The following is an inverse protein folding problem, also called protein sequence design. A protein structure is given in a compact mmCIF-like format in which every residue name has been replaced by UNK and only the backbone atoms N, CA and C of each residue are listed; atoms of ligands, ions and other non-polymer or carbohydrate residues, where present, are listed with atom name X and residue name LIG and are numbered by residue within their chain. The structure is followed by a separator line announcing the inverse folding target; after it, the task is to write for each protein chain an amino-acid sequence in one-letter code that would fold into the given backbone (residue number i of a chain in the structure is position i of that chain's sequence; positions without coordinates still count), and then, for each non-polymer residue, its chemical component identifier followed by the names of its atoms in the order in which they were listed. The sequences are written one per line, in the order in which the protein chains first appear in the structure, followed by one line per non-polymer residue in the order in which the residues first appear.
data_IF_590621487663
#
_entry.id   IF_590621487663
#
_cell.length_a   1.000
_cell.length_b   1.000
_cell.length_c   1.000
_cell.angle_alpha   90.00
_cell.angle_beta   90.00
_cell.angle_gamma   90.00
#
_symmetry.space_group_name_H-M   'P 1'
#
loop_
_entity.id
_entity.type
_entity.pdbx_description
1 polymer ?
#
# COMPACT_ATOMS: atom_id res chain seq x y z
N UNK A 1 6.02 75.42 6.88
CA UNK A 1 5.25 74.98 6.44
C UNK A 1 5.72 74.82 4.70
N UNK A 2 6.34 75.62 3.58
CA UNK A 2 6.72 74.90 2.52
C UNK A 2 7.93 73.67 2.70
N UNK A 3 8.91 74.21 3.31
CA UNK A 3 9.89 73.19 3.80
C UNK A 3 9.06 71.75 3.91
N UNK A 4 8.42 71.46 5.25
CA UNK A 4 7.92 70.34 5.80
C UNK A 4 6.85 69.48 4.78
N UNK A 5 6.10 70.14 3.64
CA UNK A 5 5.63 69.20 2.91
C UNK A 5 6.30 68.55 1.57
N UNK A 6 7.82 69.40 1.29
CA UNK A 6 8.76 69.24 0.21
C UNK A 6 9.59 68.05 1.03
N UNK A 7 9.94 67.88 2.30
CA UNK A 7 10.89 66.78 2.84
C UNK A 7 9.34 65.19 2.89
N UNK A 8 8.43 65.36 3.51
CA UNK A 8 7.61 64.75 3.26
C UNK A 8 7.22 63.73 1.74
N UNK A 9 7.03 64.80 1.04
CA UNK A 9 6.99 63.88 -0.62
C UNK A 9 8.28 63.66 -0.84
N UNK A 10 9.52 63.66 -0.75
CA UNK A 10 10.84 63.54 -1.07
C UNK A 10 10.76 61.86 0.12
N UNK A 11 10.45 61.87 1.10
CA UNK A 11 10.68 60.61 2.10
C UNK A 11 9.68 59.81 1.10
N UNK A 12 8.13 59.41 1.15
CA UNK A 12 6.86 59.54 0.21
C UNK A 12 7.68 58.77 -0.96
N UNK A 13 8.28 59.38 -2.02
CA UNK A 13 8.87 58.70 -2.77
C UNK A 13 10.54 57.95 -2.73
N UNK A 14 10.73 58.35 -1.51
CA UNK A 14 12.00 57.05 -1.11
C UNK A 14 11.03 55.76 -1.01
N UNK A 15 10.25 55.80 0.04
CA UNK A 15 9.41 54.63 0.47
C UNK A 15 9.09 53.85 -0.66
N UNK A 16 8.03 54.61 -2.06
CA UNK A 16 7.59 54.25 -2.58
C UNK A 16 8.98 52.95 -3.78
N UNK A 17 10.01 53.96 -4.12
CA UNK A 17 11.12 53.37 -4.71
C UNK A 17 11.68 52.14 -3.90
N UNK A 18 11.23 52.25 -2.42
CA UNK A 18 12.35 51.27 -2.06
C UNK A 18 11.25 49.87 -2.08
N UNK A 19 9.96 50.16 -2.55
CA UNK A 19 8.63 48.82 -2.27
C UNK A 19 8.19 48.62 -3.40
N UNK A 20 8.73 48.90 -4.62
CA UNK A 20 8.95 48.86 -5.93
C UNK A 20 9.85 47.71 -6.24
N UNK A 21 11.20 47.81 -5.78
CA UNK A 21 12.78 47.25 -5.69
C UNK A 21 12.68 46.10 -5.26
N UNK A 22 11.61 45.51 -3.55
CA UNK A 22 11.44 44.94 -2.98
C UNK A 22 10.23 44.07 -3.69
N UNK A 23 9.41 44.39 -4.61
CA UNK A 23 8.75 44.04 -5.33
C UNK A 23 9.23 43.33 -6.56
N UNK A 24 10.01 43.95 -7.25
CA UNK A 24 11.21 43.35 -8.52
C UNK A 24 12.03 42.06 -8.06
N UNK A 25 12.65 42.23 -7.02
CA UNK A 25 13.19 41.30 -6.13
C UNK A 25 12.21 40.01 -5.82
N UNK A 26 11.03 40.34 -5.52
CA UNK A 26 10.12 38.77 -5.11
C UNK A 26 10.04 38.50 -6.45
N UNK A 27 9.58 38.82 -7.42
CA UNK A 27 9.02 38.64 -9.08
C UNK A 27 10.07 37.70 -9.07
N UNK A 28 11.64 38.49 -9.25
CA UNK A 28 12.26 37.58 -9.84
C UNK A 28 12.90 36.19 -9.25
N UNK A 29 13.10 36.33 -7.57
CA UNK A 29 12.85 35.06 -6.77
C UNK A 29 11.71 34.19 -7.48
N UNK A 30 10.62 34.06 -6.94
CA UNK A 30 9.45 33.83 -8.13
C UNK A 30 9.66 32.88 -9.22
N UNK A 31 10.47 33.77 -10.38
CA UNK A 31 10.68 33.29 -11.46
C UNK A 31 11.88 32.46 -11.55
N UNK A 32 12.82 32.42 -10.44
CA UNK A 32 13.85 31.52 -10.48
C UNK A 32 13.52 30.54 -9.75
N UNK A 33 12.68 30.58 -8.46
CA UNK A 33 12.13 29.11 -8.22
C UNK A 33 11.55 28.34 -8.98
N UNK A 34 10.59 28.84 -10.18
CA UNK A 34 9.76 28.34 -11.08
C UNK A 34 10.57 28.05 -12.31
N UNK A 35 11.45 28.62 -12.64
CA UNK A 35 13.24 27.88 -13.67
C UNK A 35 13.53 26.61 -12.68
N UNK A 36 13.82 26.72 -11.89
CA UNK A 36 14.00 25.51 -10.55
C UNK A 36 13.67 24.28 -10.49
N UNK A 37 12.54 24.54 -10.24
CA UNK A 37 11.55 23.55 -10.31
C UNK A 37 11.60 22.93 -11.56
N UNK A 38 10.93 23.87 -12.81
CA UNK A 38 11.21 22.96 -14.15
C UNK A 38 12.30 22.29 -14.50
N UNK A 39 13.63 23.03 -14.17
CA UNK A 39 14.73 22.11 -14.42
C UNK A 39 14.82 20.90 -13.57
N UNK A 40 14.24 21.07 -12.44
CA UNK A 40 14.51 19.73 -11.90
C UNK A 40 13.34 18.72 -12.18
N UNK A 41 12.05 19.23 -12.47
CA UNK A 41 11.22 18.13 -13.06
C UNK A 41 11.67 17.98 -14.25
N UNK A 42 12.26 18.65 -14.98
CA UNK A 42 12.96 18.02 -17.15
C UNK A 42 14.30 17.39 -16.15
N UNK A 43 14.90 17.51 -15.56
CA UNK A 43 15.61 16.16 -15.41
C UNK A 43 15.59 15.07 -14.62
N UNK A 44 14.03 14.96 -13.82
CA UNK A 44 13.49 14.05 -13.25
C UNK A 44 12.69 13.11 -14.74
N UNK A 45 12.23 13.80 -15.55
CA UNK A 45 11.51 13.04 -17.05
C UNK A 45 12.52 12.42 -17.50
N UNK A 46 14.39 12.72 -17.73
CA UNK A 46 14.80 12.11 -17.95
C UNK A 46 15.40 10.67 -17.35
N UNK A 47 15.41 10.78 -16.54
CA UNK A 47 15.84 9.38 -15.56
C UNK A 47 14.62 8.93 -15.34
N UNK A 48 14.69 7.89 -16.33
CA UNK A 48 13.03 6.43 -15.77
C UNK A 48 14.18 6.04 -14.59
N UNK A 49 13.59 6.20 -13.52
CA UNK A 49 13.92 5.18 -12.32
C UNK A 49 13.63 4.08 -12.36
N UNK A 50 15.25 3.30 -12.24
CA UNK A 50 15.05 1.95 -12.03
C UNK A 50 14.41 1.43 -10.84
N UNK A 51 13.89 0.60 -10.92
CA UNK A 51 13.46 -0.27 -9.84
C UNK A 51 14.52 -1.11 -8.84
N UNK A 52 14.13 -0.29 -7.86
CA UNK A 52 14.91 -0.78 -6.57
C UNK A 52 14.17 -1.33 -5.22
N UNK A 53 12.92 -1.74 -5.37
CA UNK A 53 12.00 -2.38 -4.83
C UNK A 53 10.29 -2.97 -4.97
N UNK A 54 10.25 -4.48 -5.12
CA UNK A 54 9.21 -4.74 -4.86
C UNK A 54 8.54 -4.80 -4.02
N UNK A 55 7.49 -4.47 -3.25
CA UNK A 55 6.51 -4.39 -2.50
C UNK A 55 5.50 -5.40 -2.43
N UNK A 56 5.19 -6.87 -1.79
CA UNK A 56 3.65 -7.10 -1.70
C UNK A 56 2.91 -6.94 -1.37
N UNK A 57 1.78 -7.18 -1.01
CA UNK A 57 0.78 -7.84 0.26
C UNK A 57 0.43 -8.94 0.29
N UNK A 58 0.19 -9.88 0.92
CA UNK A 58 0.48 -11.01 1.73
C UNK A 58 -0.82 -11.72 1.23
N UNK A 59 -2.00 -11.33 2.00
CA UNK A 59 -3.17 -12.30 1.99
C UNK A 59 -3.89 -11.88 0.32
N UNK A 60 -4.31 -13.62 -0.30
CA UNK A 60 -4.62 -13.11 -1.79
C UNK A 60 -3.73 -13.09 -2.83
N UNK A 61 -2.39 -12.39 -2.48
CA UNK A 61 -1.12 -11.62 -3.57
C UNK A 61 -0.15 -12.76 -3.82
N UNK A 62 0.56 -12.78 -2.45
CA UNK A 62 1.67 -14.26 -2.13
C UNK A 62 1.50 -15.05 -1.98
N UNK A 63 0.67 -15.45 -1.14
CA UNK A 63 -0.38 -16.41 -0.43
C UNK A 63 -1.79 -16.75 -0.18
N UNK A 64 -1.94 -17.88 -1.04
CA UNK A 64 -3.20 -18.58 -0.61
C UNK A 64 -4.32 -18.24 0.60
N UNK A 65 -5.06 -17.79 1.27
CA UNK A 65 -4.81 -17.88 2.90
C UNK A 65 -6.23 -17.65 2.93
N UNK A 66 -6.92 -17.28 2.08
CA UNK A 66 -8.67 -17.44 2.12
C UNK A 66 -9.34 -18.78 2.85
N UNK A 67 -8.86 -19.91 3.13
CA UNK A 67 -9.11 -20.92 3.78
C UNK A 67 -8.99 -21.17 4.91
N UNK A 68 -7.99 -20.40 5.55
CA UNK A 68 -7.51 -20.20 6.83
C UNK A 68 -8.35 -19.57 7.45
N UNK A 69 -8.98 -18.22 6.63
CA UNK A 69 -9.81 -17.15 7.25
C UNK A 69 -11.28 -17.50 7.60
N UNK A 70 -11.65 -18.36 6.58
CA UNK A 70 -12.55 -19.23 6.44
C UNK A 70 -13.18 -19.95 8.06
N UNK A 71 -11.97 -20.38 8.19
CA UNK A 71 -11.76 -22.16 8.76
C UNK A 71 -12.31 -21.42 10.41
N UNK A 72 -11.28 -20.20 10.51
CA UNK A 72 -11.60 -19.97 12.17
C UNK A 72 -12.68 -18.68 11.97
N UNK A 73 -13.40 -18.02 11.04
CA UNK A 73 -14.47 -16.95 10.97
C UNK A 73 -16.12 -18.56 11.09
N UNK A 74 -15.32 -19.22 10.12
CA UNK A 74 -16.83 -19.93 10.57
C UNK A 74 -17.37 -20.82 11.76
N UNK A 75 -16.07 -20.89 12.48
CA UNK A 75 -16.28 -21.22 14.09
C UNK A 75 -17.03 -20.17 14.85
N UNK A 76 -16.90 -19.07 14.64
CA UNK A 76 -17.24 -18.07 15.02
C UNK A 76 -18.59 -17.80 14.70
N UNK A 77 -18.85 -18.14 13.14
CA UNK A 77 -20.55 -18.10 12.88
C UNK A 77 -21.13 -19.49 13.50
N UNK A 78 -20.41 -21.04 13.72
CA UNK A 78 -20.77 -22.21 14.27
C UNK A 78 -21.55 -21.43 15.85
N UNK A 79 -20.45 -21.08 16.37
CA UNK A 79 -20.14 -21.14 17.70
C UNK A 79 -21.53 -20.24 18.55
N UNK A 80 -22.23 -18.84 17.51
CA UNK A 80 -23.22 -18.00 18.19
C UNK A 80 -24.40 -18.92 17.08
N UNK A 81 -24.50 -20.02 16.35
CA UNK A 81 -25.85 -20.87 15.58
C UNK A 81 -26.20 -20.73 14.82
N UNK A 82 -25.21 -19.66 13.80
CA UNK A 82 -25.22 -18.81 12.84
C UNK A 82 -24.70 -19.87 11.56
N UNK A 83 -25.52 -19.61 9.93
CA UNK A 83 -25.27 -20.64 9.15
C UNK A 83 -23.66 -19.99 8.57
N UNK A 84 -22.64 -21.41 8.65
CA UNK A 84 -21.37 -20.78 7.91
C UNK A 84 -21.60 -20.50 6.44
N UNK A 85 -20.88 -20.02 5.98
CA UNK A 85 -20.01 -19.38 4.31
C UNK A 85 -19.47 -20.21 4.17
N UNK A 86 -19.53 -20.30 2.77
CA UNK A 86 -18.64 -21.30 1.75
C UNK A 86 -17.37 -19.99 1.34
N UNK A 87 -16.31 -21.03 1.39
CA UNK A 87 -15.32 -20.18 1.58
C UNK A 87 -15.25 -19.12 0.29
N UNK A 88 -15.61 -19.24 -0.38
CA UNK A 88 -15.61 -18.35 -2.05
C UNK A 88 -16.27 -17.08 -1.30
N UNK A 89 -17.08 -16.96 -0.45
CA UNK A 89 -17.36 -15.44 0.21
C UNK A 89 -16.50 -14.84 0.78
N UNK A 90 -15.39 -15.78 1.46
CA UNK A 90 -14.26 -15.05 2.22
C UNK A 90 -13.33 -14.39 1.57
N UNK A 91 -13.35 -14.35 0.11
CA UNK A 91 -12.69 -13.48 -0.73
C UNK A 91 -13.38 -12.03 -0.76
N UNK A 92 -14.70 -11.45 -0.45
CA UNK A 92 -14.89 -10.26 -0.02
C UNK A 92 -14.97 -10.03 1.17
N UNK A 93 -15.13 -10.96 2.00
CA UNK A 93 -14.47 -10.47 3.08
C UNK A 93 -13.69 -10.19 3.95
N UNK A 94 -11.96 -10.95 3.57
CA UNK A 94 -10.83 -10.45 3.42
C UNK A 94 -9.87 -9.39 2.75
N UNK A 95 -8.45 -8.85 3.16
CA UNK A 95 -8.22 -7.89 2.44
C UNK A 95 -8.45 -6.74 3.50
N UNK A 96 -9.33 -6.69 4.23
CA UNK A 96 -9.38 -5.02 4.78
C UNK A 96 -8.94 -5.48 6.93
N UNK A 97 -8.22 -6.65 6.93
CA UNK A 97 -7.93 -7.21 8.00
C UNK A 97 -9.14 -8.27 8.46
N UNK A 98 -8.86 -9.12 9.68
CA UNK A 98 -9.90 -10.10 10.17
C UNK A 98 -10.74 -9.86 10.98
N UNK A 99 -11.04 -8.58 12.01
CA UNK A 99 -11.97 -7.74 12.24
C UNK A 99 -13.48 -7.77 11.33
N UNK A 100 -12.61 -6.89 10.50
CA UNK A 100 -13.62 -6.82 9.36
C UNK A 100 -14.31 -7.91 8.54
N UNK A 101 -13.77 -8.95 8.05
CA UNK A 101 -13.65 -10.29 7.74
C UNK A 101 -14.76 -10.86 8.74
N UNK A 102 -14.53 -10.97 9.69
CA UNK A 102 -15.79 -11.75 10.88
C UNK A 102 -16.97 -10.39 11.00
N UNK A 103 -16.75 -9.08 10.75
CA UNK A 103 -17.77 -8.09 10.55
C UNK A 103 -18.58 -8.59 9.57
N UNK A 104 -18.10 -8.64 8.58
CA UNK A 104 -18.87 -8.76 7.50
C UNK A 104 -19.72 -10.35 6.90
N UNK A 105 -19.08 -11.21 7.84
CA UNK A 105 -19.50 -12.77 7.95
C UNK A 105 -20.54 -12.55 8.64
N UNK A 106 -20.69 -12.02 9.70
CA UNK A 106 -21.60 -12.01 10.84
C UNK A 106 -23.09 -11.23 10.41
N UNK A 107 -22.53 -10.25 9.67
CA UNK A 107 -24.06 -9.44 8.77
C UNK A 107 -24.57 -10.42 7.77
N UNK A 108 -23.63 -10.80 6.95
CA UNK A 108 -24.19 -11.62 5.77
C UNK A 108 -24.86 -13.00 6.28
N UNK A 109 -24.59 -13.57 7.83
CA UNK A 109 -24.91 -14.72 8.05
C UNK A 109 -26.32 -14.65 9.10
N UNK A 110 -26.71 -13.05 9.15
CA UNK A 110 -27.89 -12.89 9.52
C UNK A 110 -27.73 -11.45 10.95
N UNK A 111 -26.75 -11.94 11.71
CA UNK A 111 -26.35 -10.52 12.83
C UNK A 111 -26.83 -9.14 12.37
N UNK A 112 -27.28 -8.84 11.96
CA UNK A 112 -27.54 -7.51 11.26
C UNK A 112 -26.86 -5.97 12.03
N UNK A 113 -27.38 -6.19 13.04
CA UNK A 113 -27.22 -5.27 14.52
C UNK A 113 -25.58 -5.44 15.14
N UNK A 114 -25.10 -6.81 14.74
CA UNK A 114 -23.91 -7.16 14.83
C UNK A 114 -23.80 -7.05 16.66
N UNK A 115 -24.50 -8.35 17.00
CA UNK A 115 -24.70 -8.40 18.72
C UNK A 115 -23.83 -9.17 18.63
N UNK A 116 -22.91 -9.75 17.86
CA UNK A 116 -22.00 -11.22 18.45
C UNK A 116 -20.65 -10.51 17.79
N UNK A 117 -20.77 -8.98 17.63
CA UNK A 117 -19.17 -8.45 16.86
C UNK A 117 -18.36 -8.79 18.00
N UNK A 118 -18.22 -7.99 19.20
CA UNK A 118 -16.91 -8.04 19.93
C UNK A 118 -16.51 -8.91 20.35
N UNK A 119 -17.48 -10.39 20.74
CA UNK A 119 -17.05 -11.45 21.15
C UNK A 119 -16.64 -12.37 19.98
N UNK A 120 -17.25 -12.20 18.86
CA UNK A 120 -16.40 -12.69 17.64
C UNK A 120 -15.13 -12.51 17.29
N UNK A 121 -14.68 -11.25 17.16
CA UNK A 121 -13.56 -10.82 17.19
C UNK A 121 -12.45 -11.87 18.01
N UNK A 122 -13.12 -11.64 18.95
CA UNK A 122 -12.11 -12.17 20.39
C UNK A 122 -11.82 -13.51 20.04
N UNK A 123 -13.06 -14.63 19.79
CA UNK A 123 -12.88 -16.05 19.71
C UNK A 123 -12.23 -15.75 18.05
N UNK A 124 -12.84 -15.37 17.51
CA UNK A 124 -12.31 -15.51 16.17
C UNK A 124 -10.73 -15.30 16.06
N UNK A 125 -9.98 -14.11 16.70
CA UNK A 125 -8.91 -14.08 16.60
C UNK A 125 -8.23 -15.12 17.59
N UNK A 126 -8.51 -15.74 18.96
CA UNK A 126 -7.95 -16.40 19.42
C UNK A 126 -7.81 -18.15 18.58
N UNK A 127 -9.11 -18.52 17.80
CA UNK A 127 -9.02 -19.92 17.15
C UNK A 127 -8.04 -19.36 15.14
N UNK A 128 -8.22 -18.14 15.23
CA UNK A 128 -7.36 -18.18 14.38
C UNK A 128 -5.51 -18.24 14.51
N UNK A 129 -5.23 -17.98 15.96
CA UNK A 129 -4.14 -18.17 16.78
C UNK A 129 -3.76 -19.71 16.62
N UNK A 130 -4.70 -20.74 16.84
CA UNK A 130 -4.53 -21.64 17.13
C UNK A 130 -4.03 -22.61 15.89
N UNK A 131 -4.43 -21.96 14.66
CA UNK A 131 -4.09 -22.57 13.17
C UNK A 131 -4.02 -21.80 12.15
N UNK A 132 -3.55 -20.70 12.70
CA UNK A 132 -2.85 -19.64 11.47
C UNK A 132 -2.71 -20.36 10.12
N UNK A 133 -2.20 -21.14 9.84
CA UNK A 133 -1.84 -21.94 8.50
C UNK A 133 -2.45 -23.40 8.03
N UNK A 134 -3.56 -23.17 8.32
CA UNK A 134 -4.96 -23.88 7.78
C UNK A 134 -4.79 -23.56 6.50
N UNK A 135 -4.39 -24.78 5.45
CA UNK A 135 -4.31 -24.68 4.05
C UNK A 135 -3.61 -23.76 3.53
N UNK A 136 -2.75 -22.85 4.30
CA UNK A 136 -1.73 -21.84 3.56
C UNK A 136 -1.01 -22.28 2.79
N UNK A 137 -0.90 -21.76 1.40
CA UNK A 137 0.10 -22.20 0.14
C UNK A 137 0.61 -20.92 -0.71
N UNK A 138 1.89 -20.86 -1.17
CA UNK A 138 2.05 -19.94 -1.88
C UNK A 138 1.09 -20.40 -2.84
N UNK A 139 0.75 -19.32 -4.35
CA UNK A 139 0.32 -19.48 -5.15
C UNK A 139 1.20 -20.30 -6.42
N UNK A 140 0.48 -20.64 -7.51
CA UNK A 140 1.27 -21.73 -8.24
C UNK A 140 2.37 -20.97 -8.96
N UNK A 141 3.87 -21.28 -9.03
CA UNK A 141 4.62 -20.67 -9.44
C UNK A 141 5.23 -19.17 -8.71
N UNK A 142 4.87 -18.98 -7.73
CA UNK A 142 5.07 -18.23 -7.15
C UNK A 142 6.26 -17.64 -5.89
N UNK A 143 7.03 -19.21 -5.69
CA UNK A 143 7.91 -19.46 -4.78
C UNK A 143 9.09 -19.08 -5.70
N UNK A 144 8.96 -19.96 -7.00
CA UNK A 144 9.58 -19.63 -7.75
C UNK A 144 10.27 -18.15 -8.30
N UNK A 145 9.15 -17.41 -8.99
CA UNK A 145 9.07 -16.29 -9.28
C UNK A 145 10.20 -14.96 -8.27
N UNK A 146 9.63 -15.59 -6.46
CA UNK A 146 10.25 -14.58 -5.70
C UNK A 146 11.35 -14.21 -5.96
N UNK A 147 11.86 -16.17 -5.57
CA UNK A 147 13.14 -16.65 -5.68
C UNK A 147 14.25 -15.87 -6.55
N UNK A 148 13.68 -15.49 -7.75
CA UNK A 148 14.47 -15.47 -9.11
C UNK A 148 14.44 -13.91 -8.89
N UNK A 149 13.01 -12.94 -8.30
CA UNK A 149 12.99 -11.03 -8.27
C UNK A 149 13.78 -10.89 -7.70
N UNK A 150 13.76 -11.76 -6.01
CA UNK A 150 14.86 -11.51 -4.68
C UNK A 150 16.33 -11.39 -5.32
N UNK A 151 16.96 -12.42 -6.28
CA UNK A 151 18.54 -12.08 -6.80
C UNK A 151 18.66 -11.20 -7.40
N UNK A 152 17.59 -9.99 -7.98
CA UNK A 152 17.85 -8.93 -8.95
C UNK A 152 17.72 -7.47 -7.96
N UNK A 153 16.28 -7.57 -7.00
CA UNK A 153 15.83 -6.61 -6.10
C UNK A 153 15.09 -6.93 -4.83
N UNK A 154 15.67 -6.14 -3.93
CA UNK A 154 14.92 -5.85 -2.62
C UNK A 154 13.44 -6.30 -2.49
N UNK A 155 12.88 -7.52 -2.28
CA UNK A 155 11.50 -7.70 -1.61
C UNK A 155 11.18 -7.71 -0.40
N UNK A 156 9.39 -7.18 -0.39
CA UNK A 156 9.19 -6.58 0.91
C UNK A 156 7.66 -7.19 1.00
N UNK A 157 7.17 -7.47 2.29
CA UNK A 157 5.53 -7.49 2.28
C UNK A 157 5.15 -6.51 3.26
N UNK A 158 4.00 -6.09 2.95
CA UNK A 158 2.83 -4.94 3.10
C UNK A 158 1.65 -5.25 3.65
N UNK A 159 1.16 -5.45 4.75
CA UNK A 159 0.25 -6.49 4.92
C UNK A 159 -1.35 -5.54 6.36
N UNK A 160 -2.82 -5.92 6.14
CA UNK A 160 -3.48 -5.60 6.80
C UNK A 160 -3.26 -6.49 7.92
N UNK A 161 -2.78 -7.60 8.24
CA UNK A 161 -2.31 -8.46 9.31
C UNK A 161 -1.75 -8.02 10.26
N UNK A 162 -2.02 -8.38 11.64
CA UNK A 162 -1.38 -8.12 12.93
C UNK A 162 0.42 -8.34 12.59
N UNK A 163 1.61 -7.70 12.82
CA UNK A 163 2.68 -7.40 12.37
C UNK A 163 3.48 -8.96 12.81
N UNK A 164 3.02 -9.36 13.95
CA UNK A 164 3.60 -10.72 14.48
C UNK A 164 3.05 -11.93 13.75
N UNK A 165 1.99 -12.31 13.26
CA UNK A 165 0.95 -12.75 12.58
C UNK A 165 1.51 -12.64 10.87
N UNK A 166 1.83 -11.67 10.66
CA UNK A 166 2.23 -11.65 9.27
C UNK A 166 3.91 -12.06 9.04
N UNK A 167 4.47 -11.88 10.03
CA UNK A 167 6.15 -12.63 10.35
C UNK A 167 5.77 -13.87 10.59
N UNK A 168 5.11 -14.57 10.99
CA UNK A 168 4.59 -15.91 11.38
C UNK A 168 4.30 -16.58 10.14
N UNK A 169 3.34 -16.25 9.29
CA UNK A 169 2.54 -16.30 8.31
C UNK A 169 3.72 -16.69 7.29
N UNK A 170 4.57 -15.53 6.53
CA UNK A 170 5.49 -15.11 5.52
C UNK A 170 6.88 -16.50 5.89
N UNK A 171 6.90 -16.33 7.21
CA UNK A 171 8.14 -17.40 7.22
C UNK A 171 7.78 -18.35 7.50
N UNK A 172 6.89 -19.07 7.71
CA UNK A 172 6.24 -20.41 7.21
C UNK A 172 6.06 -20.92 6.45
N UNK A 173 5.27 -19.83 5.43
CA UNK A 173 6.13 -20.44 4.14
C UNK A 173 6.77 -20.15 3.11
N UNK A 174 7.88 -19.14 3.29
CA UNK A 174 9.03 -18.73 3.04
C UNK A 174 10.09 -19.05 3.16
N UNK A 175 10.41 -19.06 4.76
CA UNK A 175 11.39 -19.20 5.29
C UNK A 175 12.12 -18.33 5.89
N UNK A 176 12.24 -18.00 6.82
CA UNK A 176 13.32 -16.70 7.35
C UNK A 176 14.28 -16.02 6.57
N UNK A 177 14.03 -15.15 6.52
CA UNK A 177 15.06 -14.27 5.90
C UNK A 177 14.35 -14.18 4.29
N UNK A 178 13.74 -14.50 3.77
CA UNK A 178 13.36 -14.94 2.99
C UNK A 178 12.83 -13.60 1.89
N UNK A 179 12.17 -12.13 2.98
CA UNK A 179 11.89 -11.37 2.75
C UNK A 179 13.12 -10.26 3.34
N UNK A 180 13.27 -8.68 2.73
CA UNK A 180 14.45 -7.92 3.55
C UNK A 180 13.46 -7.53 3.97
N UNK A 181 12.31 -6.99 4.31
CA UNK A 181 11.54 -6.55 5.09
C UNK A 181 9.78 -6.83 5.25
N UNK A 182 9.03 -7.77 6.67
CA UNK A 182 7.92 -7.79 6.56
C UNK A 182 7.29 -6.95 7.25
N UNK A 183 6.08 -6.17 7.10
CA UNK A 183 5.38 -5.11 8.03
C UNK A 183 4.13 -5.64 7.93
N UNK A 184 3.57 -6.00 9.24
CA UNK A 184 2.01 -6.10 9.30
C UNK A 184 1.72 -4.28 10.06
N UNK A 185 0.23 -4.63 10.19
CA UNK A 185 -0.27 -3.48 10.86
C UNK A 185 0.11 -3.69 13.12
N UNK A 186 0.48 -2.41 13.18
CA UNK A 186 1.39 -1.74 14.61
C UNK A 186 0.18 -0.70 15.36
N UNK A 187 0.47 -0.79 16.38
CA UNK A 187 -0.11 0.83 17.21
C UNK A 187 0.60 1.92 15.80
N UNK A 188 1.40 2.12 15.61
CA UNK A 188 2.43 3.19 14.57
C UNK A 188 2.04 3.45 13.19
N UNK A 189 1.95 2.05 12.90
CA UNK A 189 1.59 1.98 11.22
C UNK A 189 -0.07 1.20 11.17
N UNK A 190 -0.56 2.40 10.83
CA UNK A 190 -2.31 2.07 10.95
C UNK A 190 -2.21 1.26 9.07
N UNK A 191 -3.20 0.67 9.04
CA UNK A 191 -3.94 -0.39 7.95
C UNK A 191 -3.98 0.12 6.64
N UNK A 192 -3.54 -0.34 5.83
CA UNK A 192 -4.07 0.16 4.25
C UNK A 192 -5.18 0.52 4.24
N UNK A 193 -6.09 1.54 3.56
CA UNK A 193 -5.15 1.99 2.55
C UNK A 193 -4.09 2.96 2.76
N UNK A 194 -3.67 3.51 4.11
CA UNK A 194 -2.99 4.18 4.81
C UNK A 194 -1.45 3.90 3.92
N UNK A 195 -0.19 4.65 2.83
CA UNK A 195 0.32 4.61 2.51
C UNK A 195 1.61 4.45 3.23
N UNK A 196 1.49 4.86 5.19
CA UNK A 196 2.52 4.61 6.26
C UNK A 196 3.69 3.45 6.24
N UNK A 197 2.47 2.49 5.85
CA UNK A 197 3.24 1.46 5.83
C UNK A 197 4.25 0.73 4.65
N UNK A 198 3.97 0.76 3.71
CA UNK A 198 4.26 1.34 2.00
C UNK A 198 5.47 2.08 2.11
N UNK A 199 5.36 3.29 2.77
CA UNK A 199 6.42 4.66 2.47
C UNK A 199 7.26 3.82 3.50
N UNK A 200 7.06 3.67 4.76
CA UNK A 200 8.23 2.89 5.72
C UNK A 200 8.87 1.85 5.53
N UNK A 201 8.60 0.56 5.07
CA UNK A 201 9.23 -0.30 3.78
C UNK A 201 10.55 0.71 2.84
N UNK A 202 9.86 1.33 1.72
CA UNK A 202 10.69 1.87 0.45
C UNK A 202 12.00 2.38 1.65
N UNK A 203 11.49 3.62 2.71
CA UNK A 203 12.33 3.86 3.07
C UNK A 203 13.58 3.00 3.63
N UNK A 204 13.25 1.51 4.37
CA UNK A 204 14.05 1.21 5.19
C UNK A 204 15.09 0.36 3.93
N UNK A 205 14.58 -0.05 2.59
CA UNK A 205 14.95 -0.89 1.69
C UNK A 205 15.84 0.49 0.98
N UNK A 206 15.96 2.16 1.30
CA UNK A 206 16.48 2.79 0.08
C UNK A 206 16.17 3.21 -0.88
N UNK A 207 14.69 3.18 -0.94
CA UNK A 207 14.35 3.21 -2.34
C UNK A 207 13.33 4.15 -2.26
N UNK A 208 13.00 5.42 -3.20
CA UNK A 208 12.13 6.35 -3.36
C UNK A 208 10.82 5.66 -3.78
N UNK A 209 9.71 5.62 -3.07
CA UNK A 209 8.70 5.77 -4.11
C UNK A 209 8.10 5.23 -5.30
N UNK A 210 8.51 6.21 -6.13
CA UNK A 210 8.70 6.16 -7.42
C UNK A 210 9.86 4.93 -8.39
N UNK A 211 10.25 4.19 -7.51
CA UNK A 211 11.25 3.54 -7.59
C UNK A 211 11.05 1.90 -7.43
N UNK A 212 9.41 2.06 -6.78
CA UNK A 212 8.70 0.60 -6.09
C UNK A 212 8.01 0.23 -6.93
N UNK A 213 7.66 -1.33 -7.26
CA UNK A 213 6.59 -1.67 -7.45
C UNK A 213 5.73 -1.88 -6.72
N UNK A 214 4.57 -1.94 -6.36
CA UNK A 214 3.33 -2.20 -5.18
C UNK A 214 2.34 -3.00 -5.80
N UNK A 215 2.37 -4.29 -5.27
CA UNK A 215 1.60 -5.76 -5.80
C UNK A 215 0.46 -5.95 -4.60
N UNK A 216 -0.88 -6.16 -5.49
CA UNK A 216 -2.04 -6.58 -4.18
C UNK A 216 -3.42 -6.77 -5.36
N UNK A 217 -3.72 -7.55 -4.45
CA UNK A 217 -5.18 -7.96 -4.94
C UNK A 217 -6.53 -7.62 -4.47
N UNK A 218 -6.26 -6.14 -4.13
CA UNK A 218 -8.00 -5.90 -3.53
C UNK A 218 -7.81 -3.74 -3.77
N UNK A 219 -8.83 -3.26 -3.71
CA UNK A 219 -8.80 -1.99 -3.76
C UNK A 219 -7.73 -1.21 -3.06
N UNK A 220 -8.14 -1.93 -1.68
CA UNK A 220 -7.16 -1.32 -0.62
C UNK A 220 -5.83 -0.82 -0.84
N UNK A 221 -5.24 -2.31 -1.54
CA UNK A 221 -3.82 -2.43 -2.10
C UNK A 221 -3.24 -0.92 -3.14
N UNK A 222 -4.44 -1.21 -4.24
CA UNK A 222 -4.31 -0.09 -5.35
C UNK A 222 -4.29 1.22 -4.34
N UNK A 223 -5.04 1.84 -3.60
CA UNK A 223 -5.29 2.95 -3.19
C UNK A 223 -3.79 3.04 -2.40
N UNK A 224 -3.76 1.90 -1.63
CA UNK A 224 -2.28 2.26 -0.78
C UNK A 224 -1.05 2.50 -1.82
N UNK A 225 -0.82 1.95 -2.71
CA UNK A 225 0.24 2.23 -3.51
C UNK A 225 0.18 3.18 -4.57
N UNK A 226 -0.64 3.52 -4.65
CA UNK A 226 -1.72 4.98 -5.22
C UNK A 226 -1.57 6.21 -4.79
N UNK A 227 -1.66 6.15 -3.40
CA UNK A 227 -1.40 7.19 -2.53
C UNK A 227 -0.11 7.39 -1.96
N UNK A 228 0.85 5.99 -2.14
CA UNK A 228 2.33 6.26 -1.68
C UNK A 228 3.31 6.63 -2.73
N UNK A 229 2.67 7.16 -3.99
CA UNK A 229 3.54 7.30 -5.09
C UNK A 229 3.82 6.16 -5.65
N UNK A 230 3.59 4.96 -5.49
CA UNK A 230 4.66 3.81 -6.05
C UNK A 230 3.69 3.42 -7.41
N UNK A 231 4.67 2.32 -8.21
CA UNK A 231 4.42 1.93 -9.58
C UNK A 231 2.95 0.85 -8.85
N UNK A 232 1.74 0.60 -8.86
CA UNK A 232 0.90 0.02 -8.46
C UNK A 232 0.28 -1.03 -9.20
N UNK A 233 0.55 -2.32 -9.20
CA UNK A 233 0.06 -3.52 -10.13
C UNK A 233 -0.92 -4.39 -9.01
N UNK A 234 -1.92 -4.37 -10.19
CA UNK A 234 -3.12 -5.23 -9.78
C UNK A 234 -3.08 -6.85 -9.70
N UNK A 235 -2.98 -7.77 -9.14
CA UNK A 235 -2.85 -9.72 -9.39
C UNK A 235 -4.26 -9.75 -9.69
N UNK A 236 -4.33 -10.44 -10.43
CA UNK A 236 -5.92 -11.28 -10.64
C UNK A 236 -6.22 -13.06 -10.17
N UNK A 237 -5.04 -13.36 -9.60
CA UNK A 237 -5.13 -14.64 -8.92
C UNK A 237 -6.00 -14.49 -7.32
N UNK A 238 -5.98 -13.60 -7.22
CA UNK A 238 -6.35 -13.13 -5.83
C UNK A 238 -7.67 -12.90 -5.28
N UNK A 239 -8.00 -12.73 -4.72
CA UNK A 239 -9.62 -12.42 -3.69
C UNK A 239 -10.46 -11.45 -4.62
N UNK A 240 -9.90 -10.64 -4.81
CA UNK A 240 -11.02 -9.70 -5.99
C UNK A 240 -11.01 -9.24 -7.43
N UNK A 241 -12.20 -9.45 -8.03
CA UNK A 241 -12.11 -9.41 -9.14
C UNK A 241 -11.42 -8.50 -9.99
N UNK A 242 -11.47 -8.74 -11.34
CA UNK A 242 -10.49 -7.49 -12.37
C UNK A 242 -10.91 -6.02 -12.28
N UNK A 243 -12.29 -5.88 -12.50
CA UNK A 243 -12.63 -4.77 -12.45
C UNK A 243 -12.58 -3.36 -11.21
N UNK A 244 -12.13 -4.63 -10.23
CA UNK A 244 -12.26 -3.86 -8.91
C UNK A 244 -10.84 -3.33 -8.85
N UNK A 245 -9.91 -3.50 -9.22
CA UNK A 245 -8.50 -3.28 -9.51
C UNK A 245 -8.22 -2.01 -10.65
N UNK A 246 -8.95 -2.38 -11.98
CA UNK A 246 -9.21 -1.37 -12.47
C UNK A 246 -9.50 -0.26 -12.30
N UNK A 247 -11.27 -0.64 -11.47
CA UNK A 247 -12.20 1.11 -10.81
C UNK A 247 -10.90 1.39 -9.77
N UNK A 248 -9.85 0.81 -8.96
CA UNK A 248 -9.40 1.89 -8.40
C UNK A 248 -7.87 1.76 -8.65
N UNK A 249 -7.58 2.12 -9.94
CA UNK A 249 -6.48 2.90 -10.52
C UNK A 249 -5.10 1.50 -10.39
N UNK A 250 -5.21 0.69 -10.67
CA UNK A 250 -4.17 -0.46 -11.12
C UNK A 250 -3.50 0.45 -12.04
N UNK A 251 -2.38 0.56 -12.21
CA UNK A 251 -1.31 0.69 -13.16
C UNK A 251 -1.22 -0.40 -14.46
N UNK A 252 -1.43 -1.43 -13.71
CA UNK A 252 -0.88 -2.88 -14.44
C UNK A 252 -1.81 -4.02 -13.72
N UNK A 253 -2.07 -4.83 -14.45
CA UNK A 253 -2.84 -6.08 -14.19
C UNK A 253 -1.94 -6.96 -15.02
N UNK A 254 -1.66 -7.96 -13.71
CA UNK A 254 -1.04 -9.27 -13.97
C UNK A 254 -2.25 -10.48 -13.73
N UNK A 255 -1.95 -11.40 -14.61
CA UNK A 255 -3.14 -12.84 -14.47
C UNK A 255 -2.10 -14.18 -13.92
N UNK A 256 -1.08 -13.74 -14.08
CA UNK A 256 -0.11 -14.85 -13.43
C UNK A 256 1.15 -14.51 -11.97
N UNK A 257 1.67 -15.51 -11.44
CA UNK A 257 2.93 -15.41 -10.81
C UNK A 257 4.30 -15.06 -11.47
N UNK A 258 4.34 -15.54 -12.93
CA UNK A 258 5.72 -15.71 -13.69
C UNK A 258 5.52 -13.97 -14.19
N UNK A 259 4.44 -13.76 -14.31
CA UNK A 259 4.91 -12.07 -15.20
C UNK A 259 5.43 -10.81 -14.22
N UNK A 260 5.08 -11.38 -13.11
CA UNK A 260 6.34 -10.15 -12.18
C UNK A 260 7.25 -9.82 -12.69
N UNK A 261 7.88 -11.39 -13.10
CA UNK A 261 9.66 -10.66 -13.50
C UNK A 261 9.67 -10.26 -15.23
N UNK A 262 8.72 -10.57 -15.53
CA UNK A 262 8.70 -9.73 -16.75
C UNK A 262 8.40 -8.02 -16.72
N UNK A 263 7.29 -8.30 -16.29
CA UNK A 263 7.35 -6.76 -15.67
C UNK A 263 8.61 -5.92 -15.21
N UNK A 264 9.22 -6.24 -13.94
CA UNK A 264 9.86 -5.86 -13.40
C UNK A 264 11.57 -5.56 -14.76
N UNK A 265 11.85 -6.19 -15.69
CA UNK A 265 12.60 -6.37 -16.49
C UNK A 265 12.19 -5.52 -17.18
N UNK A 266 10.88 -5.05 -17.97
CA UNK A 266 10.33 -4.24 -18.86
C UNK A 266 10.74 -2.98 -18.28
N UNK A 267 10.00 -2.72 -17.03
CA UNK A 267 10.71 -1.22 -16.44
C UNK A 267 11.56 -0.79 -15.81
N UNK A 268 12.61 -1.82 -16.12
CA UNK A 268 14.00 -1.45 -16.38
C UNK A 268 14.84 -0.96 -17.24
N UNK A 269 14.24 -1.49 -18.12
CA UNK A 269 14.73 -1.50 -20.19
C UNK A 269 13.65 -0.38 -20.62
N UNK A 270 13.03 -0.07 -19.96
CA UNK A 270 12.32 1.42 -20.54
C UNK A 270 13.28 2.49 -20.47
N UNK A 271 13.65 2.70 -21.72
CA UNK A 271 14.70 3.78 -21.77
C UNK A 271 13.98 4.75 -22.01
#
# INVERSE_FOLDING_TARGET
AASDVYKRQVQEKKIWLRREKIQDIMIADKKREKKENRRTKETMKGSQNMIKACIFDLDGTIADTVESIAHAVNRVLEHFGLVQRPVEAFNFYAGDGFDLAVERALKDAGDAELNYLQEGIRLGRAWFNEDPLYHVKPYPNMRETLTALREEVPIAVCSNKPHEAAIHVVESVYGPGFFNRIQGQTAEIPRKPSPIGALAIADALGARPEECLYFGDTNTDMQTGNAAGMFTVGVTWGFRPRQELIDNHAMELLDRPEEILTLFHRKNQEK
#
